data_IF_862053188183
#
_entry.id   IF_862053188183
#
_cell.length_a   1.000
_cell.length_b   1.000
_cell.length_c   1.000
_cell.angle_alpha   90.00
_cell.angle_beta   90.00
_cell.angle_gamma   90.00
#
_symmetry.space_group_name_H-M   'P 1'
#
loop_
_entity.id
_entity.type
_entity.pdbx_description
1 polymer ?
#
# COMPACT_ATOMS: atom_id res chain seq x y z
N UNK A 1 19.89 -38.09 -9.87
CA UNK A 1 18.47 -38.64 -9.30
C UNK A 1 18.16 -38.03 -7.65
N UNK A 2 19.47 -38.90 -7.18
CA UNK A 2 19.43 -38.04 -5.48
C UNK A 2 18.97 -36.32 -5.32
N UNK A 3 20.00 -35.82 -6.51
CA UNK A 3 20.13 -33.79 -6.40
C UNK A 3 18.90 -33.74 -6.82
N UNK A 4 18.32 -34.11 -7.74
CA UNK A 4 17.41 -33.36 -8.18
C UNK A 4 16.07 -33.82 -6.66
N UNK A 5 15.57 -34.89 -6.24
CA UNK A 5 14.87 -35.56 -4.94
C UNK A 5 15.09 -34.60 -3.82
N UNK A 6 16.66 -33.91 -3.72
CA UNK A 6 16.54 -32.76 -2.71
C UNK A 6 15.82 -31.68 -3.35
N UNK A 7 16.29 -30.95 -4.01
CA UNK A 7 15.38 -29.58 -4.73
C UNK A 7 14.64 -29.82 -4.66
N UNK A 8 13.53 -31.14 -4.99
CA UNK A 8 12.21 -31.22 -4.86
C UNK A 8 11.27 -30.99 -3.54
N UNK A 9 12.14 -32.32 -2.78
CA UNK A 9 11.88 -31.68 -1.17
C UNK A 9 12.16 -30.56 -0.46
N UNK A 10 12.88 -29.89 -0.87
CA UNK A 10 13.05 -28.39 -0.53
C UNK A 10 12.03 -27.51 -1.09
N UNK A 11 11.78 -27.48 -2.45
CA UNK A 11 10.45 -26.93 -3.02
C UNK A 11 9.56 -26.94 -3.11
N UNK A 12 9.16 -28.09 -2.08
CA UNK A 12 7.61 -28.77 -1.39
C UNK A 12 7.57 -28.16 0.08
N UNK A 13 8.50 -28.55 0.84
CA UNK A 13 8.85 -28.12 2.14
C UNK A 13 8.67 -26.88 2.24
N UNK A 14 9.38 -25.65 1.05
CA UNK A 14 9.17 -24.03 1.06
C UNK A 14 7.48 -24.05 0.83
N UNK A 15 6.41 -24.40 0.08
CA UNK A 15 5.44 -24.67 -0.60
C UNK A 15 4.16 -24.75 0.94
N UNK A 16 5.05 -25.88 2.10
CA UNK A 16 4.16 -26.14 3.06
C UNK A 16 4.52 -25.37 4.11
N UNK A 17 5.15 -24.41 4.24
CA UNK A 17 5.67 -23.74 5.34
C UNK A 17 4.93 -22.65 5.15
N UNK A 18 5.56 -22.08 3.68
CA UNK A 18 4.22 -20.96 3.06
C UNK A 18 2.59 -20.41 3.03
N UNK A 19 1.92 -22.30 3.02
CA UNK A 19 0.71 -22.17 3.15
C UNK A 19 0.49 -22.56 5.07
N UNK A 20 1.13 -22.51 5.82
CA UNK A 20 0.86 -22.51 7.25
C UNK A 20 0.57 -20.72 7.91
N UNK A 21 -0.73 -20.89 8.37
CA UNK A 21 -0.55 -19.43 8.88
C UNK A 21 0.10 -18.69 9.78
N UNK A 22 1.01 -19.57 10.14
CA UNK A 22 1.72 -18.80 11.75
C UNK A 22 2.85 -17.82 10.95
N UNK A 23 3.34 -16.41 10.86
CA UNK A 23 4.75 -16.07 10.36
C UNK A 23 5.46 -16.24 10.77
N UNK A 24 6.33 -16.92 11.49
CA UNK A 24 7.50 -17.44 11.18
C UNK A 24 7.52 -18.51 10.16
N UNK A 25 6.36 -19.39 10.01
CA UNK A 25 6.84 -20.42 8.82
C UNK A 25 6.35 -19.71 8.02
N UNK A 26 5.99 -19.24 7.98
CA UNK A 26 5.67 -17.69 6.40
C UNK A 26 7.20 -17.83 5.94
N UNK A 27 8.26 -16.78 6.52
CA UNK A 27 9.27 -16.58 6.77
C UNK A 27 10.22 -17.36 6.61
N UNK A 28 10.18 -18.66 7.17
CA UNK A 28 11.24 -20.02 7.38
C UNK A 28 10.59 -20.36 6.03
N UNK A 29 9.56 -20.25 5.42
CA UNK A 29 9.29 -20.65 4.10
C UNK A 29 10.09 -20.47 3.20
N UNK A 30 9.91 -18.81 2.82
CA UNK A 30 10.53 -18.06 1.87
C UNK A 30 12.33 -18.45 1.73
N UNK A 31 13.04 -18.52 3.07
CA UNK A 31 14.46 -19.05 3.14
C UNK A 31 14.33 -20.25 2.81
N UNK A 32 13.73 -20.82 2.50
CA UNK A 32 14.08 -22.42 2.39
C UNK A 32 13.72 -22.61 0.79
N UNK A 33 12.89 -21.70 0.36
CA UNK A 33 12.90 -21.24 -1.18
C UNK A 33 14.05 -20.82 -2.01
N UNK A 34 14.65 -20.18 -1.39
CA UNK A 34 15.93 -19.14 -1.78
C UNK A 34 17.13 -20.35 -1.30
N UNK A 35 17.04 -21.11 -0.49
CA UNK A 35 17.96 -22.07 -0.30
C UNK A 35 17.79 -23.30 -1.80
N UNK A 36 16.37 -23.45 -1.88
CA UNK A 36 15.98 -24.22 -3.12
C UNK A 36 16.62 -24.09 -4.35
N UNK A 37 16.39 -22.87 -4.68
CA UNK A 37 16.68 -21.70 -5.89
C UNK A 37 18.31 -21.99 -5.74
N UNK A 38 19.23 -21.65 -4.73
CA UNK A 38 20.97 -21.86 -4.94
C UNK A 38 20.91 -23.29 -4.88
N UNK A 39 20.44 -24.31 -4.16
CA UNK A 39 20.90 -25.41 -4.56
C UNK A 39 20.56 -26.25 -5.83
N UNK A 40 19.51 -25.49 -6.59
CA UNK A 40 18.85 -26.11 -8.08
C UNK A 40 19.92 -25.41 -8.81
N UNK A 41 20.25 -24.29 -8.64
CA UNK A 41 21.35 -23.64 -9.88
C UNK A 41 22.43 -24.06 -9.20
N UNK A 42 23.39 -24.23 -8.34
CA UNK A 42 24.48 -25.16 -7.89
C UNK A 42 24.70 -26.40 -8.59
N UNK A 43 23.88 -27.48 -8.21
CA UNK A 43 23.45 -28.45 -8.72
C UNK A 43 23.83 -28.93 -10.13
N UNK A 44 23.52 -27.96 -10.92
CA UNK A 44 23.49 -27.97 -12.45
C UNK A 44 24.76 -27.85 -12.82
N UNK A 45 25.43 -26.86 -12.21
CA UNK A 45 26.54 -26.35 -12.66
C UNK A 45 28.20 -26.37 -12.02
N UNK A 46 27.93 -27.24 -10.67
CA UNK A 46 28.94 -27.39 -9.91
C UNK A 46 29.51 -26.07 -9.56
N UNK A 47 29.27 -25.13 -9.54
CA UNK A 47 29.62 -23.24 -9.46
C UNK A 47 28.64 -22.39 -8.54
N UNK A 48 29.09 -22.06 -7.44
CA UNK A 48 28.65 -21.52 -6.11
C UNK A 48 28.19 -20.24 -6.65
N UNK A 49 29.28 -19.55 -7.73
CA UNK A 49 28.68 -18.33 -8.33
C UNK A 49 27.81 -18.32 -9.27
N UNK A 50 26.81 -19.29 -10.03
CA UNK A 50 25.93 -19.78 -10.31
C UNK A 50 24.76 -20.09 -9.36
N UNK A 51 25.09 -20.65 -8.24
CA UNK A 51 24.09 -20.75 -7.17
C UNK A 51 23.31 -19.74 -6.34
N UNK A 52 24.60 -18.68 -6.43
CA UNK A 52 24.53 -17.26 -5.79
C UNK A 52 23.62 -16.23 -6.92
N UNK A 53 23.75 -16.68 -8.17
CA UNK A 53 23.20 -15.66 -9.28
C UNK A 53 21.58 -15.95 -9.02
N UNK A 54 21.44 -17.56 -8.62
CA UNK A 54 20.15 -18.26 -8.58
C UNK A 54 19.27 -17.83 -8.01
N UNK A 55 19.91 -17.19 -6.55
CA UNK A 55 19.06 -16.87 -5.60
C UNK A 55 18.93 -14.87 -5.89
N UNK A 56 19.90 -14.64 -6.09
CA UNK A 56 20.13 -12.94 -6.74
C UNK A 56 18.75 -12.80 -7.62
N UNK A 57 18.73 -13.75 -8.76
CA UNK A 57 17.88 -13.38 -9.83
C UNK A 57 16.31 -13.40 -9.21
N UNK A 58 15.96 -13.64 -8.16
CA UNK A 58 14.64 -13.52 -7.47
C UNK A 58 14.72 -11.87 -6.81
N UNK A 59 16.05 -11.46 -6.42
CA UNK A 59 15.47 -9.75 -6.51
C UNK A 59 15.66 -8.90 -7.76
N UNK A 60 15.91 -9.68 -8.67
CA UNK A 60 15.89 -8.89 -10.18
C UNK A 60 14.50 -8.85 -10.57
N UNK A 61 14.06 -10.23 -10.77
CA UNK A 61 12.54 -10.61 -11.13
C UNK A 61 11.91 -9.22 -11.68
N UNK A 62 11.65 -8.23 -10.31
CA UNK A 62 10.75 -7.24 -10.18
C UNK A 62 11.27 -6.19 -11.42
N UNK A 63 12.49 -6.13 -11.68
CA UNK A 63 12.75 -5.61 -12.82
C UNK A 63 12.49 -5.48 -13.76
N UNK A 64 11.83 -6.88 -14.85
CA UNK A 64 11.07 -7.10 -15.68
C UNK A 64 9.88 -6.44 -16.17
N UNK A 65 8.53 -6.70 -14.77
CA UNK A 65 7.56 -5.59 -14.79
C UNK A 65 8.12 -4.05 -14.68
N UNK A 66 9.01 -3.69 -14.01
CA UNK A 66 9.30 -2.27 -14.11
C UNK A 66 9.43 -1.51 -15.25
N UNK A 67 10.84 -2.61 -15.78
CA UNK A 67 10.95 -1.83 -17.10
C UNK A 67 10.19 -2.16 -18.64
N UNK A 68 9.40 -3.03 -18.75
CA UNK A 68 8.24 -3.80 -19.66
C UNK A 68 7.00 -3.09 -19.70
N UNK A 69 6.46 -2.91 -18.04
CA UNK A 69 5.54 -2.26 -18.11
C UNK A 69 5.29 -1.00 -17.19
N UNK A 70 5.75 -0.58 -16.12
CA UNK A 70 5.84 0.51 -15.48
C UNK A 70 6.53 1.67 -15.67
N UNK A 71 7.88 1.24 -16.61
CA UNK A 71 7.99 2.45 -17.70
C UNK A 71 7.38 3.11 -18.18
N UNK A 72 6.63 2.51 -18.76
CA UNK A 72 5.98 3.01 -20.21
C UNK A 72 4.29 3.71 -19.44
N UNK A 73 4.27 3.23 -17.76
CA UNK A 73 2.69 3.83 -17.86
C UNK A 73 2.94 5.43 -17.94
N UNK A 74 1.43 5.60 -17.94
CA UNK A 74 1.75 7.22 -18.00
C UNK A 74 0.38 7.68 -17.04
N UNK A 75 0.60 8.19 -16.16
CA UNK A 75 -0.49 9.08 -15.01
C UNK A 75 -0.78 10.04 -15.42
N UNK A 76 -2.20 10.42 -15.17
CA UNK A 76 -2.90 11.77 -15.05
C UNK A 76 -1.98 12.50 -13.71
N UNK A 77 -1.81 14.07 -14.30
CA UNK A 77 -1.33 14.62 -13.43
C UNK A 77 -2.11 15.51 -12.52
N UNK A 78 -3.48 15.87 -12.82
CA UNK A 78 -4.48 15.93 -12.25
C UNK A 78 -5.54 14.90 -12.03
N UNK A 79 -5.61 14.32 -11.12
CA UNK A 79 -6.73 13.42 -10.98
C UNK A 79 -7.83 14.09 -9.62
N UNK A 80 -8.99 14.47 -10.45
CA UNK A 80 -10.47 14.74 -9.68
C UNK A 80 -10.88 13.47 -9.38
N UNK A 81 -11.66 13.58 -7.99
CA UNK A 81 -12.10 12.90 -7.33
C UNK A 81 -13.70 12.94 -8.19
N UNK A 82 -14.44 11.94 -8.25
CA UNK A 82 -16.04 11.90 -8.84
C UNK A 82 -16.42 11.27 -8.16
N UNK A 83 -17.64 11.68 -7.88
CA UNK A 83 -19.50 10.62 -7.05
C UNK A 83 -18.91 9.39 -8.01
N UNK A 84 -18.89 8.41 -7.39
CA UNK A 84 -18.91 6.89 -7.61
C UNK A 84 -20.04 5.95 -7.00
N UNK A 85 -20.63 4.96 -7.80
CA UNK A 85 -21.51 4.15 -6.79
C UNK A 85 -21.08 3.28 -6.39
N UNK A 86 -20.84 2.40 -5.18
CA UNK A 86 -20.29 1.94 -4.40
C UNK A 86 -19.65 0.29 -5.69
N UNK A 87 -18.80 -0.01 -5.48
CA UNK A 87 -18.89 -1.70 -6.13
C UNK A 87 -20.08 -2.31 -5.29
N UNK A 88 -20.43 -3.60 -5.72
CA UNK A 88 -21.45 -4.70 -4.93
C UNK A 88 -20.55 -5.50 -4.08
N UNK A 89 -21.48 -5.39 -2.94
CA UNK A 89 -20.97 -6.14 -1.44
C UNK A 89 -20.27 -7.49 -1.78
N UNK A 90 -20.59 -8.34 -2.47
CA UNK A 90 -20.01 -9.43 -2.83
C UNK A 90 -18.65 -9.88 -3.37
N UNK A 91 -17.69 -8.21 -3.77
CA UNK A 91 -16.23 -8.47 -4.07
C UNK A 91 -15.86 -7.66 -2.55
N UNK A 92 -16.15 -6.77 -1.14
CA UNK A 92 -16.24 -6.47 -0.68
C UNK A 92 -17.01 -7.00 0.96
N UNK A 93 -16.75 -8.20 1.47
CA UNK A 93 -17.84 -8.81 2.56
C UNK A 93 -17.32 -7.84 3.86
N UNK A 94 -16.32 -7.58 4.23
CA UNK A 94 -15.57 -6.98 5.72
C UNK A 94 -16.27 -5.40 5.52
N UNK A 95 -16.43 -4.31 4.25
CA UNK A 95 -16.84 -3.68 4.09
C UNK A 95 -17.77 -2.85 4.85
N UNK A 96 -19.29 -3.62 4.89
CA UNK A 96 -20.58 -2.59 5.93
C UNK A 96 -20.33 -2.80 7.40
N UNK A 97 -19.37 -3.93 7.76
CA UNK A 97 -18.88 -3.87 8.82
C UNK A 97 -17.89 -3.09 9.39
N UNK A 98 -17.06 -2.55 8.60
CA UNK A 98 -16.09 -1.54 8.56
C UNK A 98 -17.06 -0.27 8.74
N UNK A 99 -17.94 -0.21 7.96
CA UNK A 99 -18.74 1.17 8.08
C UNK A 99 -20.11 1.47 9.25
N UNK A 100 -20.19 0.53 9.46
CA UNK A 100 -21.27 0.43 11.00
C UNK A 100 -20.43 0.59 12.08
N UNK A 101 -19.18 0.09 12.28
CA UNK A 101 -18.10 0.26 13.81
C UNK A 101 -17.73 1.93 13.22
N UNK A 102 -17.93 2.73 12.11
CA UNK A 102 -17.97 4.44 12.31
C UNK A 102 -18.60 4.69 12.52
N UNK A 103 -19.45 4.55 12.20
CA UNK A 103 -21.35 5.38 12.60
C UNK A 103 -21.19 5.26 14.22
N UNK A 104 -21.31 3.60 14.74
CA UNK A 104 -21.17 3.43 16.20
C UNK A 104 -19.82 4.27 16.57
N UNK A 105 -19.13 4.62 16.13
CA UNK A 105 -17.78 5.48 16.57
C UNK A 105 -18.02 7.18 16.64
N UNK A 106 -18.99 7.49 16.13
CA UNK A 106 -19.62 8.90 15.70
C UNK A 106 -19.04 9.63 14.64
N UNK A 107 -18.37 8.82 13.71
CA UNK A 107 -18.45 9.28 12.80
C UNK A 107 -19.60 9.28 11.52
N UNK A 108 -19.85 10.69 11.09
CA UNK A 108 -20.66 11.24 10.22
C UNK A 108 -20.47 10.70 8.62
N UNK A 109 -21.61 10.10 7.57
CA UNK A 109 -21.22 9.78 6.31
C UNK A 109 -21.09 11.50 5.56
N UNK A 110 -20.15 11.91 5.18
CA UNK A 110 -19.62 12.91 4.14
C UNK A 110 -19.63 12.65 2.38
N UNK A 111 -19.44 12.04 2.17
CA UNK A 111 -19.30 11.62 0.45
C UNK A 111 -18.68 10.66 -0.20
N UNK A 112 -19.50 9.97 -0.98
CA UNK A 112 -19.14 8.48 -1.77
C UNK A 112 -18.57 9.18 -3.21
N UNK A 113 -16.96 8.83 -2.92
CA UNK A 113 -16.58 9.25 -4.75
C UNK A 113 -15.20 8.57 -4.83
N UNK A 114 -14.68 8.97 -5.63
CA UNK A 114 -13.56 7.93 -6.37
C UNK A 114 -12.70 8.30 -7.80
N UNK A 115 -11.85 7.77 -8.16
CA UNK A 115 -10.97 7.92 -9.14
C UNK A 115 -10.77 6.62 -10.03
N UNK A 116 -10.25 6.59 -10.98
CA UNK A 116 -9.16 5.79 -11.71
C UNK A 116 -8.28 5.85 -11.73
N UNK A 117 -7.16 5.26 -11.48
CA UNK A 117 -5.90 5.48 -11.49
C UNK A 117 -4.76 4.07 -12.31
N UNK A 118 -4.73 4.29 -13.34
CA UNK A 118 -3.44 2.72 -14.41
C UNK A 118 -4.62 1.92 -14.33
N UNK A 119 -5.84 2.35 -14.33
CA UNK A 119 -6.65 0.83 -14.44
C UNK A 119 -7.18 0.25 -13.12
N UNK A 120 -6.62 0.87 -12.21
CA UNK A 120 -7.36 0.78 -10.77
C UNK A 120 -8.01 1.18 -10.56
N UNK A 121 -9.56 0.82 -10.20
CA UNK A 121 -10.89 1.74 -9.98
C UNK A 121 -10.63 1.84 -8.34
N UNK A 122 -10.92 3.20 -7.74
CA UNK A 122 -11.05 3.11 -6.30
C UNK A 122 -12.10 3.92 -6.15
N UNK A 123 -12.65 3.13 -5.29
CA UNK A 123 -14.13 3.81 -4.33
C UNK A 123 -13.81 4.11 -3.31
N UNK A 124 -14.52 5.52 -2.62
CA UNK A 124 -13.87 6.35 -1.62
C UNK A 124 -15.23 6.21 -0.75
N UNK A 125 -15.68 6.29 0.47
CA UNK A 125 -16.66 6.35 1.23
C UNK A 125 -15.99 7.12 2.51
N UNK A 126 -16.06 8.06 2.27
CA UNK A 126 -15.37 9.25 3.28
C UNK A 126 -16.65 9.47 4.51
N UNK A 127 -16.08 9.33 5.62
CA UNK A 127 -16.85 9.98 7.18
C UNK A 127 -15.70 10.88 7.47
N UNK A 128 -17.06 11.80 8.60
CA UNK A 128 -15.70 12.89 9.13
C UNK A 128 -16.52 12.52 11.04
N UNK A 129 -15.72 13.25 11.40
CA UNK A 129 -16.25 13.73 13.20
C UNK A 129 -15.43 14.60 14.03
N UNK A 130 -16.48 15.91 14.12
CA UNK A 130 -15.77 16.94 14.69
C UNK A 130 -14.98 16.87 15.99
N UNK A 131 -15.41 15.93 17.00
CA UNK A 131 -15.03 15.40 18.30
C UNK A 131 -13.52 14.81 18.21
N UNK A 132 -13.37 13.73 17.04
CA UNK A 132 -12.01 13.01 17.04
C UNK A 132 -11.36 13.98 16.27
N UNK A 133 -11.51 15.26 15.55
CA UNK A 133 -10.96 15.98 14.43
C UNK A 133 -10.63 15.72 13.04
N UNK A 134 -11.23 14.11 13.21
CA UNK A 134 -10.43 13.29 11.50
C UNK A 134 -11.82 13.15 11.00
N UNK A 135 -11.07 12.98 9.69
CA UNK A 135 -11.33 12.00 8.38
C UNK A 135 -11.16 10.40 8.20
N UNK A 136 -12.58 9.82 8.40
CA UNK A 136 -12.15 8.47 7.91
C UNK A 136 -12.60 7.96 6.43
N UNK A 137 -11.56 6.88 6.04
CA UNK A 137 -12.18 6.47 4.62
C UNK A 137 -12.37 5.21 4.45
N UNK A 138 -13.21 4.46 4.43
CA UNK A 138 -13.10 3.27 3.43
C UNK A 138 -12.72 3.01 2.59
N UNK A 139 -11.32 2.90 1.95
CA UNK A 139 -11.49 2.65 0.50
C UNK A 139 -11.13 1.01 -0.15
N UNK A 140 -11.97 1.02 -1.37
CA UNK A 140 -12.17 -0.27 -2.29
C UNK A 140 -11.16 -0.08 -3.56
N UNK A 141 -10.45 -0.76 -3.49
CA UNK A 141 -9.86 -1.14 -4.71
C UNK A 141 -10.17 -2.56 -5.56
N UNK A 142 -10.17 -2.39 -6.88
CA UNK A 142 -10.54 -3.09 -7.91
C UNK A 142 -10.18 -3.05 -9.00
N UNK A 143 -8.92 -3.79 -10.00
CA UNK A 143 -7.89 -4.22 -10.46
C UNK A 143 -7.89 -5.35 -10.86
N UNK A 144 -8.58 -4.91 -12.32
CA UNK A 144 -8.80 -6.79 -13.42
C UNK A 144 -9.27 -7.68 -12.31
N UNK A 145 -8.40 -9.00 -11.55
CA UNK A 145 -8.69 -10.23 -10.71
C UNK A 145 -8.57 -9.92 -9.42
N UNK A 146 -8.10 -8.32 -9.06
CA UNK A 146 -7.40 -8.21 -7.89
C UNK A 146 -8.17 -6.79 -7.07
N UNK A 147 -9.06 -7.56 -5.90
CA UNK A 147 -9.39 -6.85 -5.37
C UNK A 147 -9.35 -6.21 -3.49
N UNK A 148 -9.30 -5.43 -3.14
CA UNK A 148 -9.00 -5.56 -1.73
C UNK A 148 -9.58 -4.07 -1.02
N UNK A 149 -9.76 -3.99 -0.21
CA UNK A 149 -10.10 -2.89 0.59
C UNK A 149 -9.34 -2.53 1.95
N UNK A 150 -8.99 -1.12 2.26
CA UNK A 150 -7.97 -0.81 3.28
C UNK A 150 -9.34 0.53 4.03
N UNK A 151 -8.77 0.87 5.48
CA UNK A 151 -9.27 2.05 5.99
C UNK A 151 -8.07 2.78 6.22
N UNK A 152 -8.34 4.75 6.32
CA UNK A 152 -7.77 5.05 6.60
C UNK A 152 -8.49 6.02 7.38
N UNK A 153 -7.49 6.69 8.80
CA UNK A 153 -7.49 8.01 9.61
C UNK A 153 -6.66 8.49 9.44
N UNK A 154 -7.69 10.15 8.82
CA UNK A 154 -6.33 11.54 8.68
C UNK A 154 -6.79 12.30 9.53
N UNK A 155 -5.98 12.97 10.24
CA UNK A 155 -6.17 14.71 11.39
C UNK A 155 -5.28 15.39 10.66
N UNK A 156 -5.68 16.60 10.83
CA UNK A 156 -4.77 17.57 10.01
C UNK A 156 -4.57 18.60 11.07
N UNK A 157 -2.84 19.36 11.15
CA UNK A 157 -3.13 20.47 12.68
C UNK A 157 -3.16 21.47 11.65
N UNK A 158 -3.31 22.78 12.26
CA UNK A 158 -3.11 24.06 12.20
C UNK A 158 -2.15 24.74 10.74
N UNK A 159 -1.02 23.95 10.87
CA UNK A 159 0.13 24.20 10.11
C UNK A 159 0.28 23.37 8.80
N UNK A 160 -0.82 22.66 8.65
CA UNK A 160 -1.18 21.98 7.57
C UNK A 160 0.19 20.54 7.65
N UNK A 161 0.28 20.00 8.38
CA UNK A 161 0.99 19.11 8.88
C UNK A 161 -0.48 18.10 9.09
N UNK A 162 -0.15 16.96 8.26
CA UNK A 162 -1.39 15.28 8.31
C UNK A 162 -0.81 14.28 8.85
N UNK A 163 -1.24 13.92 9.66
CA UNK A 163 -1.75 12.52 10.38
C UNK A 163 -2.35 11.43 9.88
N UNK A 164 -1.37 10.22 9.47
CA UNK A 164 -2.59 9.33 8.98
C UNK A 164 -2.32 8.17 9.63
N UNK A 165 -3.34 7.27 9.78
CA UNK A 165 -3.00 5.62 10.17
C UNK A 165 -4.18 5.32 9.40
N UNK A 166 -3.04 3.91 8.74
CA UNK A 166 -3.99 3.14 7.89
C UNK A 166 -3.42 1.71 7.82
N UNK A 167 -4.30 0.36 7.40
CA UNK A 167 -4.06 -0.41 7.26
C UNK A 167 -3.90 -1.13 5.71
N UNK A 168 -3.13 -0.20 5.05
CA UNK A 168 -3.01 -0.15 2.89
C UNK A 168 -1.95 -1.25 3.43
N UNK A 169 -2.03 -2.35 2.09
CA UNK A 169 -1.09 -3.64 2.58
C UNK A 169 0.38 -3.54 1.82
N UNK A 170 0.20 -2.32 0.83
CA UNK A 170 1.25 -2.20 0.21
C UNK A 170 2.19 -1.31 0.72
N UNK A 171 3.40 -1.02 0.29
CA UNK A 171 4.46 0.06 0.24
C UNK A 171 3.82 0.86 -0.92
N UNK A 172 4.27 2.22 -0.55
CA UNK A 172 3.80 3.69 -1.32
C UNK A 172 5.07 3.25 -2.28
N UNK A 173 3.87 3.83 -3.77
CA UNK A 173 4.41 3.94 -5.13
C UNK A 173 5.14 4.97 -5.25
N UNK A 174 4.67 6.21 -4.51
CA UNK A 174 5.37 7.51 -4.73
C UNK A 174 6.20 8.17 -3.11
N UNK A 175 7.09 8.65 -3.34
CA UNK A 175 7.98 9.14 -2.55
C UNK A 175 6.93 10.17 -1.24
N UNK A 176 6.39 9.45 -0.13
CA UNK A 176 5.73 10.04 0.90
C UNK A 176 6.52 11.49 0.84
N UNK A 177 5.54 12.47 1.03
CA UNK A 177 5.42 13.84 1.15
C UNK A 177 5.99 14.20 2.98
N UNK A 178 7.25 14.96 3.01
CA UNK A 178 6.98 15.40 4.55
C UNK A 178 6.11 15.63 5.66
N UNK A 179 5.60 16.40 4.71
CA UNK A 179 4.31 16.36 5.63
C UNK A 179 3.39 15.77 6.13
N UNK A 180 3.04 14.96 5.56
CA UNK A 180 2.60 13.72 6.05
C UNK A 180 2.98 12.84 7.05
N UNK A 181 2.64 12.66 8.34
CA UNK A 181 3.34 11.49 9.06
C UNK A 181 1.94 9.98 9.27
N UNK A 182 2.89 9.23 8.75
CA UNK A 182 1.81 8.24 8.57
C UNK A 182 2.32 6.86 9.78
N UNK A 183 1.33 6.21 9.76
CA UNK A 183 1.03 5.27 11.31
C UNK A 183 0.51 4.11 9.93
N UNK A 184 1.13 3.10 9.95
CA UNK A 184 1.03 2.26 9.10
C UNK A 184 0.80 0.81 10.10
N UNK A 185 -0.64 0.35 10.34
CA UNK A 185 -1.12 -0.87 10.82
C UNK A 185 -1.08 -1.54 10.09
N UNK A 186 -1.15 -3.50 10.92
CA UNK A 186 -1.05 -4.96 10.18
C UNK A 186 -2.54 -4.69 9.12
N UNK A 187 -1.85 -5.34 7.77
CA UNK A 187 -3.59 -4.98 7.08
C UNK A 187 -4.22 -5.98 7.62
N UNK A 188 -4.21 -7.24 8.89
CA UNK A 188 -5.09 -8.23 9.05
C UNK A 188 -5.80 -6.87 10.30
N UNK A 189 -6.18 -5.75 10.83
CA UNK A 189 -6.51 -5.06 11.17
C UNK A 189 -7.77 -4.77 10.51
N UNK A 190 -9.15 -5.29 9.93
CA UNK A 190 -9.95 -4.60 9.71
C UNK A 190 -11.16 -4.02 10.38
N UNK A 191 -11.26 -4.50 11.70
CA UNK A 191 -11.56 -3.46 13.31
C UNK A 191 -11.25 -2.23 13.18
N UNK A 192 -12.49 -0.99 12.58
CA UNK A 192 -12.23 0.27 12.70
C UNK A 192 -12.27 0.70 14.18
N UNK A 193 -12.36 0.43 15.24
CA UNK A 193 -12.30 0.94 16.55
C UNK A 193 -10.81 0.75 17.39
N UNK A 194 -10.04 -0.57 16.56
CA UNK A 194 -8.80 -0.79 17.06
C UNK A 194 -7.73 0.02 15.94
N UNK A 195 -7.93 0.86 14.45
CA UNK A 195 -7.57 1.30 13.85
C UNK A 195 -8.02 2.91 14.60
N UNK A 196 -8.82 3.33 14.81
CA UNK A 196 -9.03 4.51 16.02
C UNK A 196 -8.18 4.75 16.96
N UNK A 197 -8.21 3.34 17.80
CA UNK A 197 -7.48 3.27 19.02
C UNK A 197 -5.81 3.46 18.34
N UNK A 198 -5.48 2.90 17.81
CA UNK A 198 -3.85 3.30 16.89
C UNK A 198 -3.87 4.60 16.40
N UNK A 199 -4.69 5.06 16.07
CA UNK A 199 -4.76 6.53 16.03
C UNK A 199 -4.66 7.56 16.65
N UNK A 200 -5.54 7.69 17.66
CA UNK A 200 -5.40 8.07 18.96
C UNK A 200 -3.81 8.10 20.13
N UNK A 201 -3.47 7.01 19.59
CA UNK A 201 -2.28 6.60 20.40
C UNK A 201 -0.92 6.97 19.37
N UNK A 202 -1.00 7.18 18.19
CA UNK A 202 -0.20 7.83 16.99
C UNK A 202 -0.07 9.17 17.72
N UNK A 203 -0.79 10.04 18.10
CA UNK A 203 -0.61 11.56 17.62
C UNK A 203 -0.45 11.89 19.23
N UNK A 204 -0.62 11.02 20.21
CA UNK A 204 -0.32 11.00 21.67
C UNK A 204 1.40 10.67 21.68
N UNK A 205 1.49 9.50 20.79
CA UNK A 205 3.20 9.40 20.81
C UNK A 205 4.26 10.38 20.17
N UNK A 206 2.99 10.85 19.38
CA UNK A 206 3.58 12.07 18.83
C UNK A 206 4.00 13.80 19.16
N UNK A 207 2.79 13.51 20.48
CA UNK A 207 2.53 14.85 21.60
C UNK A 207 1.94 16.09 20.40
N UNK A 208 1.26 15.27 19.46
CA UNK A 208 0.22 16.33 18.62
C UNK A 208 -0.50 16.92 19.95
N UNK A 209 -0.81 17.90 20.31
CA UNK A 209 -1.78 19.02 20.95
C UNK A 209 -3.24 18.93 20.35
N UNK A 210 -3.76 18.14 21.03
CA UNK A 210 -5.51 18.43 20.70
C UNK A 210 -6.48 19.81 20.00
N UNK A 211 -5.79 20.91 20.20
CA UNK A 211 -5.97 22.00 20.43
C UNK A 211 -5.17 22.34 19.04
N UNK A 212 -4.32 21.78 18.11
CA UNK A 212 -3.66 22.44 17.51
C UNK A 212 -4.32 21.57 16.06
N UNK A 213 -5.46 20.47 16.13
CA UNK A 213 -5.85 19.87 15.21
C UNK A 213 -7.14 20.53 14.50
N UNK A 214 -7.17 20.97 13.58
CA UNK A 214 -8.05 21.44 12.88
C UNK A 214 -9.48 20.35 12.58
N UNK A 215 -11.02 20.84 13.00
CA UNK A 215 -11.96 20.21 13.09
C UNK A 215 -12.14 19.90 11.29
N UNK A 216 -12.62 19.01 10.81
CA UNK A 216 -12.37 18.68 9.34
C UNK A 216 -14.00 19.42 9.07
N UNK A 217 -14.06 19.60 7.64
CA UNK A 217 -15.18 19.99 6.97
C UNK A 217 -15.40 19.16 5.76
N UNK A 218 -16.64 18.46 6.21
CA UNK A 218 -17.52 17.66 5.29
C UNK A 218 -17.24 17.96 3.71
N UNK A 219 -17.46 19.07 3.68
CA UNK A 219 -17.93 19.70 2.13
C UNK A 219 -16.55 20.10 1.50
N UNK A 220 -15.09 19.87 2.20
CA UNK A 220 -13.70 20.13 1.72
C UNK A 220 -13.46 19.29 1.10
N UNK A 221 -13.74 17.84 2.34
CA UNK A 221 -12.74 16.34 2.34
C UNK A 221 -12.64 16.25 1.15
N UNK A 222 -13.25 15.88 -0.50
CA UNK A 222 -12.61 15.61 -1.51
C UNK A 222 -11.59 16.57 -1.88
N UNK A 223 -11.60 17.85 -1.78
CA UNK A 223 -10.89 19.07 -2.27
C UNK A 223 -9.35 18.30 -1.82
N UNK A 224 -9.73 18.60 -0.29
CA UNK A 224 -8.08 18.15 0.65
C UNK A 224 -7.44 16.94 -0.04
N UNK A 225 -8.74 15.72 -0.38
CA UNK A 225 -7.49 14.52 -0.50
C UNK A 225 -7.47 15.04 -1.95
N UNK A 226 -7.81 15.58 -2.99
CA UNK A 226 -7.04 16.32 -4.15
C UNK A 226 -5.42 17.09 -4.33
N UNK A 227 -6.02 18.25 -3.57
CA UNK A 227 -4.86 18.74 -3.15
C UNK A 227 -3.60 18.24 -2.27
N UNK A 228 -3.81 17.08 -1.67
CA UNK A 228 -2.82 16.19 -0.72
C UNK A 228 -2.08 15.08 -2.13
N UNK A 229 -3.25 14.66 -2.86
CA UNK A 229 -2.74 14.21 -4.17
C UNK A 229 -1.30 14.84 -5.24
N UNK A 230 -1.98 15.67 -4.90
CA UNK A 230 -1.38 17.41 -5.72
C UNK A 230 0.50 17.40 -5.44
N UNK A 231 0.24 18.04 -4.27
CA UNK A 231 1.46 18.13 -3.23
C UNK A 231 2.24 16.96 -3.25
N UNK A 232 1.75 15.72 -3.26
CA UNK A 232 2.33 14.15 -3.22
C UNK A 232 3.48 14.21 -4.83
N UNK A 233 2.63 14.86 -5.64
CA UNK A 233 3.01 14.76 -6.88
C UNK A 233 3.76 15.47 -7.40
N UNK A 234 4.00 16.90 -6.52
CA UNK A 234 5.18 17.67 -6.82
C UNK A 234 6.06 17.64 -6.14
N UNK A 235 5.94 16.80 -4.72
CA UNK A 235 6.91 16.29 -3.90
C UNK A 235 7.94 15.27 -5.05
N UNK A 236 7.23 14.67 -5.63
CA UNK A 236 7.78 13.19 -6.08
C UNK A 236 8.78 14.04 -7.33
N UNK A 237 7.95 14.66 -8.02
CA UNK A 237 8.43 15.68 -9.29
C UNK A 237 9.75 16.27 -8.97
N UNK A 238 9.70 17.27 -7.80
CA UNK A 238 11.12 17.40 -7.19
C UNK A 238 12.22 16.80 -6.47
N UNK A 239 12.18 15.45 -6.26
CA UNK A 239 12.87 14.59 -5.74
C UNK A 239 13.13 14.21 -7.23
N UNK A 240 12.64 13.89 -7.86
CA UNK A 240 12.86 13.44 -9.77
C UNK A 240 12.59 11.80 -9.49
N UNK A 241 11.66 11.30 -8.78
CA UNK A 241 10.91 10.01 -8.77
C UNK A 241 10.23 9.75 -10.12
N UNK A 242 9.10 11.00 -10.11
CA UNK A 242 8.71 11.12 -11.30
C UNK A 242 9.02 12.13 -12.33
N UNK A 243 8.63 12.22 -13.79
CA UNK A 243 9.38 13.43 -14.51
C UNK A 243 7.77 13.75 -15.51
N UNK A 244 7.38 14.64 -15.58
CA UNK A 244 6.45 15.35 -16.54
C UNK A 244 6.45 14.72 -18.09
N UNK A 245 5.40 14.67 -18.48
CA UNK A 245 5.42 14.23 -20.14
C UNK A 245 4.45 15.34 -20.35
N UNK A 246 4.63 15.54 -21.66
CA UNK A 246 4.20 17.20 -22.06
C UNK A 246 2.40 16.94 -22.59
N UNK A 247 1.79 16.11 -22.09
CA UNK A 247 0.60 15.79 -22.40
C UNK A 247 -0.34 15.74 -20.91
N UNK A 248 -0.23 16.35 -20.56
CA UNK A 248 -0.42 16.39 -18.73
C UNK A 248 -0.45 15.26 -17.95
N UNK A 249 0.72 14.44 -18.36
CA UNK A 249 0.55 13.11 -17.58
C UNK A 249 2.20 13.28 -16.95
N UNK A 250 2.54 12.32 -16.05
CA UNK A 250 3.81 11.68 -15.82
C UNK A 250 3.97 10.24 -15.46
N UNK A 251 5.62 10.01 -15.60
CA UNK A 251 6.00 8.73 -15.74
C UNK A 251 7.25 8.59 -14.89
N UNK A 252 7.77 7.49 -14.50
CA UNK A 252 8.33 7.23 -13.86
C UNK A 252 9.95 7.28 -14.18
N UNK A 253 11.06 8.15 -13.93
CA UNK A 253 12.59 8.28 -13.66
C UNK A 253 13.04 7.10 -13.65
N UNK A 254 14.09 6.67 -13.54
CA UNK A 254 14.91 5.58 -13.59
C UNK A 254 15.49 5.53 -11.93
N UNK A 255 15.24 7.17 -11.50
CA UNK A 255 15.29 6.70 -9.62
C UNK A 255 13.73 6.39 -9.45
N UNK A 256 12.54 6.83 -9.83
CA UNK A 256 11.33 6.32 -9.53
C UNK A 256 11.59 5.07 -9.64
N UNK A 257 11.96 4.16 -10.83
CA UNK A 257 11.77 2.49 -11.10
C UNK A 257 12.86 2.05 -9.69
N UNK A 258 14.21 2.58 -9.51
CA UNK A 258 15.31 2.12 -8.47
C UNK A 258 13.91 2.25 -7.10
N UNK A 259 13.32 3.49 -6.33
CA UNK A 259 12.25 3.60 -5.34
C UNK A 259 11.43 2.33 -5.61
N UNK A 260 10.48 2.25 -6.52
CA UNK A 260 9.79 1.06 -7.05
C UNK A 260 10.70 -0.35 -6.45
N UNK A 261 11.71 -0.58 -6.93
CA UNK A 261 12.08 -2.21 -6.59
C UNK A 261 12.37 -2.32 -5.66
N UNK A 262 12.83 -1.12 -4.39
CA UNK A 262 12.83 -1.34 -3.00
C UNK A 262 11.94 -1.41 -2.51
N UNK A 263 10.53 -0.73 -2.99
CA UNK A 263 9.23 -1.18 -2.13
C UNK A 263 8.67 -2.54 -2.66
N UNK A 264 8.79 -2.70 -3.45
CA UNK A 264 8.80 -4.42 -3.97
C UNK A 264 9.26 -5.07 -3.24
N UNK A 265 10.59 -5.32 -3.58
CA UNK A 265 11.63 -6.20 -2.04
C UNK A 265 11.25 -6.04 -0.51
N UNK A 266 10.81 -4.69 -0.28
CA UNK A 266 10.15 -4.75 1.19
C UNK A 266 8.80 -5.10 1.09
N UNK A 267 8.11 -5.30 0.27
CA UNK A 267 6.82 -5.60 0.07
C UNK A 267 7.01 -7.35 0.09
N UNK A 268 7.81 -7.84 -0.66
CA UNK A 268 8.26 -8.84 -1.04
C UNK A 268 8.40 -9.85 0.47
N UNK A 269 9.30 -9.22 1.16
CA UNK A 269 9.95 -9.75 2.55
C UNK A 269 8.58 -9.41 3.38
N UNK A 270 7.51 -8.31 3.39
CA UNK A 270 6.68 -8.38 4.48
C UNK A 270 5.81 -9.46 4.48
N UNK A 271 5.23 -9.71 3.43
CA UNK A 271 4.56 -10.83 2.40
C UNK A 271 4.76 -12.24 2.81
N UNK A 272 6.21 -12.38 2.18
CA UNK A 272 7.20 -13.83 2.88
C UNK A 272 6.77 -13.84 4.60
#
# INVERSE_FOLDING_TARGET
MRECILVVGLLVLAVALRSCRHFCARKLGALVFLVASFTGAYLLTRNILIGLAGVAAWFFLPWIELLTRIRRLRLPLNNRLRFRVPPPDDFFPNAPEAIEAMDEAGFEHATDSGWEWAGMKQFFRIFWNPEEKAIATVCLCEQEDVAFAFIGITSKDSSGQVWRTTNFPFSPTLKCNPEVNWNHVPCERNCFHQILKDHRQFLERRRVPSDSLRIPDPDDAEHDIEDEMRRQIDHNINKGIITLTGDGHFRYSFRGLLFLWKQFIRDMLRLC
#
